data_IF_388402965306
#
_entry.id   IF_388402965306
#
_cell.length_a   1.000
_cell.length_b   1.000
_cell.length_c   1.000
_cell.angle_alpha   90.00
_cell.angle_beta   90.00
_cell.angle_gamma   90.00
#
_symmetry.space_group_name_H-M   'P 1'
#
loop_
_entity.id
_entity.type
_entity.pdbx_description
1 polymer ?
#
# COMPACT_ATOMS: atom_id res chain seq x y z
N UNK A 1 13.60 5.16 18.61
CA UNK A 1 13.94 5.62 17.45
C UNK A 1 14.80 6.95 17.74
N UNK A 2 16.28 7.42 18.21
CA UNK A 2 16.94 8.71 18.47
C UNK A 2 16.88 8.92 17.02
N UNK A 3 17.05 10.77 17.47
CA UNK A 3 17.48 11.58 16.10
C UNK A 3 19.00 11.16 15.48
N UNK A 4 19.50 10.69 16.32
CA UNK A 4 21.13 10.23 15.74
C UNK A 4 21.59 8.97 15.11
N UNK A 5 20.24 8.03 15.72
CA UNK A 5 20.48 7.00 15.13
C UNK A 5 19.77 6.94 13.80
N UNK A 6 19.04 7.84 13.15
CA UNK A 6 18.49 8.14 11.79
C UNK A 6 19.22 8.92 11.14
N UNK A 7 20.12 9.81 11.30
CA UNK A 7 20.81 10.52 10.83
C UNK A 7 22.02 9.52 10.45
N UNK A 8 22.46 8.59 10.87
CA UNK A 8 23.53 7.57 11.26
C UNK A 8 23.25 6.80 9.80
N UNK A 9 21.73 6.67 9.95
CA UNK A 9 21.10 5.47 8.64
C UNK A 9 21.47 5.93 7.81
N UNK A 10 20.88 7.70 7.42
CA UNK A 10 20.43 8.35 6.28
C UNK A 10 22.05 8.98 5.91
N UNK A 11 23.27 9.14 6.34
CA UNK A 11 24.21 9.46 6.14
C UNK A 11 25.19 8.01 5.42
N UNK A 12 24.77 7.20 5.93
CA UNK A 12 25.13 5.44 5.35
C UNK A 12 24.84 5.38 3.50
N UNK A 13 23.92 5.96 3.53
CA UNK A 13 23.10 5.99 2.28
C UNK A 13 22.93 6.54 1.22
N UNK A 14 23.44 8.15 1.61
CA UNK A 14 23.44 9.32 0.77
C UNK A 14 22.07 9.42 0.51
N UNK A 15 20.96 9.38 0.91
CA UNK A 15 19.89 9.39 1.13
C UNK A 15 18.48 10.74 1.60
N UNK A 16 17.52 10.01 0.35
CA UNK A 16 16.84 11.31 0.17
C UNK A 16 15.57 11.24 1.34
N UNK A 17 14.86 11.77 1.75
CA UNK A 17 14.10 11.76 3.30
C UNK A 17 12.81 11.71 2.80
N UNK A 18 12.66 12.26 1.59
CA UNK A 18 11.25 12.43 0.21
C UNK A 18 11.06 11.15 -0.15
N UNK A 19 11.68 10.24 -0.28
CA UNK A 19 11.45 9.00 -1.58
C UNK A 19 11.73 7.66 -0.39
N UNK A 20 11.33 6.50 -0.98
CA UNK A 20 11.76 5.29 -0.46
C UNK A 20 11.28 4.71 1.07
N UNK A 21 11.80 3.65 1.83
CA UNK A 21 11.49 3.59 3.05
C UNK A 21 11.52 4.45 4.12
N UNK A 22 12.28 5.43 4.36
CA UNK A 22 12.78 6.24 5.16
C UNK A 22 11.79 7.10 5.04
N UNK A 23 10.68 7.17 3.94
CA UNK A 23 9.34 8.52 4.01
C UNK A 23 8.02 8.21 4.93
N UNK A 24 8.34 6.42 4.53
CA UNK A 24 7.31 5.75 5.45
C UNK A 24 7.37 6.04 6.96
N UNK A 25 5.81 6.63 7.00
CA UNK A 25 5.26 6.00 8.86
C UNK A 25 4.79 5.34 9.26
N UNK A 26 4.51 5.13 10.59
CA UNK A 26 3.41 3.72 10.59
C UNK A 26 1.94 4.16 10.12
N UNK A 27 1.65 2.99 9.43
CA UNK A 27 0.08 3.70 8.38
C UNK A 27 -1.20 3.68 9.68
N UNK A 28 -1.97 4.57 9.80
CA UNK A 28 -2.69 4.74 10.47
C UNK A 28 -4.33 4.34 9.75
N UNK A 29 -4.59 4.41 8.58
CA UNK A 29 -5.96 4.61 8.04
C UNK A 29 -6.59 3.38 8.40
N UNK A 30 -5.95 2.28 8.49
CA UNK A 30 -6.80 0.64 8.51
C UNK A 30 -7.18 0.66 9.84
N UNK A 31 -6.60 1.64 10.55
CA UNK A 31 -6.88 1.66 12.09
C UNK A 31 -8.03 2.90 12.47
N UNK A 32 -7.67 3.89 11.56
CA UNK A 32 -9.13 5.06 11.55
C UNK A 32 -10.53 4.58 10.95
N UNK A 33 -10.55 3.42 9.67
CA UNK A 33 -11.50 2.68 9.46
C UNK A 33 -12.49 1.84 10.20
N UNK A 34 -11.74 1.13 11.35
CA UNK A 34 -12.50 0.31 12.04
C UNK A 34 -12.79 1.26 12.74
N UNK A 35 -12.12 2.03 13.57
CA UNK A 35 -12.53 3.24 14.91
C UNK A 35 -13.48 4.31 14.41
N UNK A 36 -14.02 4.55 13.09
CA UNK A 36 -14.99 5.26 12.63
C UNK A 36 -16.48 4.37 12.61
N UNK A 37 -15.72 3.15 12.05
CA UNK A 37 -17.15 1.89 11.68
C UNK A 37 -17.39 1.54 12.58
N UNK A 38 -16.77 1.39 14.03
CA UNK A 38 -17.25 0.84 15.54
C UNK A 38 -18.04 1.61 15.82
N UNK A 39 -18.21 3.25 16.14
CA UNK A 39 -18.09 4.11 17.00
C UNK A 39 -19.29 4.81 16.11
N UNK A 40 -19.17 4.81 14.53
CA UNK A 40 -20.59 5.31 13.52
C UNK A 40 -21.69 4.77 13.16
N UNK A 41 -20.53 3.33 12.39
CA UNK A 41 -21.24 2.58 11.08
C UNK A 41 -22.44 1.42 12.28
N UNK A 42 -23.22 0.93 11.03
CA UNK A 42 -24.58 0.48 10.84
C UNK A 42 -23.69 -0.72 9.91
N UNK A 43 -22.82 -1.23 9.18
CA UNK A 43 -22.33 -2.37 8.33
C UNK A 43 -21.28 -3.22 9.10
N UNK A 44 -20.92 -4.36 8.88
CA UNK A 44 -19.54 -4.80 8.81
C UNK A 44 -18.23 -4.30 7.86
N UNK A 45 -17.39 -4.48 8.74
CA UNK A 45 -16.16 -3.71 7.71
C UNK A 45 -16.16 -5.30 6.20
N UNK A 46 -16.48 -6.11 6.28
CA UNK A 46 -16.35 -6.65 5.33
C UNK A 46 -17.56 -6.28 3.98
N UNK A 47 -18.83 -5.86 4.47
CA UNK A 47 -19.49 -5.92 3.69
C UNK A 47 -19.23 -3.92 3.12
N UNK A 48 -18.29 -3.27 3.81
CA UNK A 48 -17.86 -2.37 3.76
C UNK A 48 -16.94 -2.21 2.44
N UNK A 49 -16.14 -3.16 2.97
CA UNK A 49 -14.92 -3.37 1.86
C UNK A 49 -15.47 -3.95 0.62
N UNK A 50 -16.49 -4.68 0.41
CA UNK A 50 -16.76 -5.46 -0.21
C UNK A 50 -16.67 -4.96 -2.08
N UNK A 51 -17.50 -3.59 -2.32
CA UNK A 51 -16.98 -2.97 -3.24
C UNK A 51 -15.59 -2.42 -3.86
N UNK A 52 -14.78 -2.67 -2.75
CA UNK A 52 -13.80 -2.20 -3.48
C UNK A 52 -12.63 -3.47 -3.60
N UNK A 53 -13.07 -4.62 -3.07
CA UNK A 53 -12.52 -5.98 -3.42
C UNK A 53 -13.00 -5.87 -4.61
N UNK A 54 -14.39 -6.19 -5.27
CA UNK A 54 -14.85 -5.95 -6.19
C UNK A 54 -13.87 -5.39 -7.20
N UNK A 55 -13.67 -4.38 -7.38
CA UNK A 55 -12.69 -3.33 -8.39
C UNK A 55 -11.05 -3.60 -8.11
N UNK A 56 -11.11 -3.99 -7.10
CA UNK A 56 -9.27 -4.48 -7.05
C UNK A 56 -9.07 -6.03 -8.00
N UNK A 57 -10.13 -7.08 -7.44
CA UNK A 57 -10.36 -8.26 -8.58
C UNK A 57 -10.40 -8.39 -9.45
N UNK A 58 -11.63 -7.29 -10.18
CA UNK A 58 -11.93 -7.22 -11.57
C UNK A 58 -11.71 -5.94 -12.24
N UNK A 59 -11.19 -5.31 -11.78
CA UNK A 59 -9.94 -4.05 -12.33
C UNK A 59 -11.67 -3.07 -12.65
N UNK A 60 -10.78 -1.76 -12.89
CA UNK A 60 -11.90 -0.70 -13.21
C UNK A 60 -10.99 0.28 -14.83
N UNK A 61 -11.60 1.07 -15.76
CA UNK A 61 -11.02 1.46 -16.51
C UNK A 61 -10.11 2.89 -15.33
N UNK A 62 -8.38 2.78 -16.00
CA UNK A 62 -8.41 4.22 -15.17
C UNK A 62 -8.61 5.60 -15.91
N UNK A 63 -8.44 6.09 -15.17
CA UNK A 63 -9.22 7.81 -15.49
C UNK A 63 -8.12 8.57 -16.31
N UNK A 64 -7.99 10.04 -16.89
CA UNK A 64 -7.03 10.42 -17.73
C UNK A 64 -5.92 10.58 -16.77
N UNK A 65 -6.48 11.51 -15.62
CA UNK A 65 -5.53 11.89 -14.40
C UNK A 65 -4.70 10.83 -13.80
N UNK A 66 -5.64 9.82 -13.87
CA UNK A 66 -4.56 9.25 -13.38
C UNK A 66 -3.58 8.07 -14.03
N UNK A 67 -4.10 7.74 -14.73
CA UNK A 67 -3.34 7.74 -15.99
C UNK A 67 -2.09 8.62 -16.13
N UNK A 68 -2.03 9.51 -16.31
CA UNK A 68 -0.94 10.86 -16.38
C UNK A 68 -0.25 10.47 -14.89
N UNK A 69 -0.52 10.59 -13.95
CA UNK A 69 0.32 10.18 -12.54
C UNK A 69 1.10 9.20 -12.96
N UNK A 70 0.64 7.78 -13.23
CA UNK A 70 1.11 6.91 -12.81
C UNK A 70 2.38 6.63 -14.25
N UNK A 71 2.61 7.42 -14.92
CA UNK A 71 3.28 7.57 -16.05
C UNK A 71 5.07 7.46 -15.88
N UNK A 72 4.92 8.38 -14.55
CA UNK A 72 6.03 8.33 -13.42
C UNK A 72 6.84 7.28 -13.17
N UNK A 73 5.77 6.17 -13.21
CA UNK A 73 6.04 4.83 -12.12
C UNK A 73 6.93 3.69 -13.24
N UNK A 74 6.83 4.11 -14.61
CA UNK A 74 7.70 3.50 -15.24
C UNK A 74 9.10 3.31 -15.01
N UNK A 75 9.68 4.66 -14.60
CA UNK A 75 10.80 5.11 -14.30
C UNK A 75 11.25 4.54 -12.81
N UNK A 76 10.33 3.75 -11.87
CA UNK A 76 10.39 3.44 -11.16
C UNK A 76 11.39 2.20 -10.92
N UNK A 77 12.44 2.08 -9.96
CA UNK A 77 13.56 0.54 -9.92
C UNK A 77 12.90 -0.09 -8.93
N UNK A 78 12.07 0.20 -7.73
CA UNK A 78 11.43 -0.70 -7.04
C UNK A 78 10.68 -1.68 -7.97
N UNK A 79 11.17 -3.42 -7.74
CA UNK A 79 10.44 -4.52 -8.47
C UNK A 79 8.63 -4.65 -7.92
N UNK A 80 9.14 -4.57 -6.70
CA UNK A 80 7.52 -4.66 -5.95
C UNK A 80 6.44 -3.49 -6.77
N UNK A 81 6.76 -2.33 -6.83
CA UNK A 81 6.40 -1.40 -7.40
C UNK A 81 5.47 -1.59 -9.14
N UNK A 82 6.57 -1.78 -9.67
CA UNK A 82 6.67 -2.22 -11.35
C UNK A 82 5.51 -3.17 -11.19
N UNK A 83 5.73 -4.03 -10.11
CA UNK A 83 4.71 -5.56 -10.79
C UNK A 83 3.42 -5.00 -10.03
N UNK A 84 3.34 -4.25 -9.20
CA UNK A 84 1.79 -4.15 -9.01
C UNK A 84 1.19 -2.74 -9.42
N UNK A 85 1.96 -2.16 -10.37
CA UNK A 85 1.45 -0.85 -11.11
C UNK A 85 1.21 -1.09 -12.20
N UNK A 86 2.46 -1.71 -13.27
CA UNK A 86 2.86 -1.43 -14.39
C UNK A 86 2.13 -2.88 -14.65
N UNK A 87 2.07 -2.57 -16.05
CA UNK A 87 0.94 -4.19 -17.38
C UNK A 87 2.13 -4.39 -17.53
N UNK A 88 2.39 -5.85 -17.29
CA UNK A 88 3.47 -6.28 -17.38
C UNK A 88 4.83 -6.06 -16.44
N UNK A 89 4.54 -5.22 -15.25
CA UNK A 89 5.72 -4.78 -15.31
C UNK A 89 6.58 -3.64 -16.03
N UNK A 90 6.15 -3.34 -17.15
CA UNK A 90 6.93 -2.68 -18.04
C UNK A 90 5.99 -1.06 -18.24
N UNK A 91 5.08 -0.92 -18.15
CA UNK A 91 3.93 0.21 -18.72
C UNK A 91 2.91 0.70 -17.80
N UNK A 92 3.11 1.26 -17.67
CA UNK A 92 1.61 2.27 -17.03
C UNK A 92 0.59 1.85 -17.56
N UNK A 93 -0.77 1.56 -17.48
CA UNK A 93 -1.74 2.19 -17.87
C UNK A 93 -2.55 2.96 -18.54
N UNK A 94 -3.01 2.96 -19.39
CA UNK A 94 -3.53 4.46 -20.54
C UNK A 94 -4.74 4.56 -19.79
N UNK A 95 -5.45 6.26 -20.13
CA UNK A 95 -6.27 6.08 -19.94
C UNK A 95 -7.64 5.17 -20.49
N UNK A 96 -8.50 4.71 -19.62
CA UNK A 96 -9.55 3.75 -20.19
C UNK A 96 -9.33 2.35 -20.50
N UNK A 97 -7.91 2.01 -19.94
CA UNK A 97 -7.44 0.60 -19.89
C UNK A 97 -7.67 0.29 -18.59
N UNK A 98 -7.80 -0.60 -18.85
CA UNK A 98 -8.03 -1.61 -17.48
C UNK A 98 -7.23 -2.16 -16.47
N UNK A 99 -6.89 -1.80 -15.14
CA UNK A 99 -6.33 -1.93 -14.01
C UNK A 99 -6.60 -3.21 -12.94
N UNK A 100 -6.00 -3.94 -12.56
CA UNK A 100 -6.46 -4.61 -11.01
C UNK A 100 -5.22 -4.93 -10.38
N UNK A 101 -5.50 -4.97 -9.11
CA UNK A 101 -4.78 -5.47 -7.84
C UNK A 101 -5.40 -6.58 -7.22
N UNK A 102 -4.84 -7.76 -7.83
CA UNK A 102 -5.70 -8.70 -6.80
C UNK A 102 -5.10 -9.07 -5.60
N UNK A 103 -4.09 -8.77 -5.65
CA UNK A 103 -3.06 -8.50 -3.92
C UNK A 103 -3.75 -7.85 -3.24
N UNK A 104 -4.04 -6.36 -3.23
CA UNK A 104 -5.14 -5.42 -2.49
C UNK A 104 -6.51 -6.14 -2.33
N UNK A 105 -7.12 -6.97 -3.17
CA UNK A 105 -8.01 -7.41 -3.16
C UNK A 105 -8.08 -8.64 -1.48
N UNK A 106 -6.98 -9.48 -2.10
CA UNK A 106 -6.95 -10.74 -0.76
C UNK A 106 -6.42 -9.66 0.65
N UNK A 107 -5.54 -8.58 0.50
CA UNK A 107 -5.75 -7.41 1.66
C UNK A 107 -6.74 -7.38 2.33
N UNK A 108 -8.24 -6.54 1.97
CA UNK A 108 -9.35 -5.99 1.91
C UNK A 108 -10.10 -7.39 2.64
N UNK A 109 -10.14 -8.47 1.84
CA UNK A 109 -10.71 -9.81 2.22
C UNK A 109 -10.15 -10.30 3.28
N UNK A 110 -8.72 -9.95 4.00
CA UNK A 110 -8.33 -10.49 5.18
C UNK A 110 -8.59 -9.63 6.11
N UNK A 111 -8.95 -8.40 6.02
CA UNK A 111 -9.24 -7.26 6.87
C UNK A 111 -10.84 -7.74 7.18
N UNK A 112 -11.57 -7.98 6.63
CA UNK A 112 -12.91 -8.16 6.40
C UNK A 112 -13.05 -8.80 7.16
N UNK A 113 -12.52 -10.35 7.10
CA UNK A 113 -12.20 -11.72 8.14
C UNK A 113 -11.80 -11.50 9.18
N UNK A 114 -10.89 -11.04 9.41
CA UNK A 114 -9.64 -11.17 10.56
C UNK A 114 -9.45 -9.70 11.26
N UNK A 115 -10.18 -8.73 10.94
CA UNK A 115 -10.49 -7.64 11.28
C UNK A 115 -8.95 -6.30 11.37
N UNK A 116 -9.52 -5.61 12.38
CA UNK A 116 -8.30 -4.56 12.32
C UNK A 116 -6.86 -4.85 12.49
N UNK A 117 -6.57 -6.62 13.32
CA UNK A 117 -5.45 -6.87 14.07
C UNK A 117 -4.40 -7.47 12.83
N UNK A 118 -4.97 -8.21 11.72
CA UNK A 118 -4.51 -8.46 10.57
C UNK A 118 -3.43 -7.59 10.17
N UNK A 119 -3.95 -6.23 9.87
CA UNK A 119 -2.81 -5.31 9.93
C UNK A 119 -1.74 -5.22 10.49
N UNK A 120 -2.21 -4.88 11.54
CA UNK A 120 -1.64 -4.25 12.90
C UNK A 120 -0.43 -5.88 13.76
N UNK A 121 -1.04 -6.89 13.46
CA UNK A 121 -0.48 -8.16 14.45
C UNK A 121 -0.27 -9.72 13.23
N UNK A 122 -0.87 -9.31 12.70
CA UNK A 122 -1.36 -10.63 11.74
C UNK A 122 -0.28 -10.45 10.33
N UNK A 123 -0.34 -11.26 9.37
CA UNK A 123 0.40 -11.82 8.12
C UNK A 123 1.13 -10.33 7.95
N UNK A 124 -0.03 -9.31 7.41
CA UNK A 124 0.48 -8.06 6.94
C UNK A 124 1.26 -7.38 7.80
N UNK A 125 0.91 -6.80 9.00
CA UNK A 125 2.22 -6.20 9.77
C UNK A 125 3.35 -7.40 9.48
N UNK A 126 3.39 -8.65 9.58
CA UNK A 126 4.68 -9.12 8.80
C UNK A 126 5.15 -8.88 8.06
N UNK A 127 4.66 -8.83 6.58
CA UNK A 127 5.08 -8.32 5.50
C UNK A 127 5.49 -7.08 5.85
N UNK A 128 5.18 -5.74 5.90
CA UNK A 128 5.53 -5.03 6.34
C UNK A 128 6.42 -4.75 6.76
N UNK A 129 7.08 -5.37 8.03
CA UNK A 129 7.92 -5.91 8.69
C UNK A 129 9.17 -6.28 8.03
N UNK A 130 8.81 -7.47 7.76
CA UNK A 130 10.16 -7.77 7.01
C UNK A 130 10.18 -7.08 5.24
N UNK A 131 9.84 -6.29 5.01
CA UNK A 131 10.07 -5.51 3.39
C UNK A 131 10.90 -4.24 4.15
N UNK A 132 10.45 -3.37 5.39
CA UNK A 132 11.05 -2.91 6.07
C UNK A 132 12.59 -3.38 6.48
N UNK A 133 12.47 -3.75 6.76
CA UNK A 133 14.23 -4.33 7.45
C UNK A 133 14.72 -4.93 6.29
N UNK A 134 14.37 -5.34 5.54
CA UNK A 134 15.24 -5.36 4.37
C UNK A 134 15.57 -4.25 3.62
N UNK A 135 15.05 -3.19 3.92
CA UNK A 135 15.81 -2.19 3.12
C UNK A 135 15.90 -1.07 4.48
N UNK A 136 16.45 -1.70 5.08
CA UNK A 136 17.48 -1.05 6.43
C UNK A 136 16.18 0.23 7.01
N UNK A 137 14.89 0.10 6.67
CA UNK A 137 13.67 0.83 7.40
C UNK A 137 13.64 0.78 9.15
N UNK A 138 12.83 1.26 9.59
CA UNK A 138 12.10 1.98 10.64
C UNK A 138 10.88 1.69 11.62
N UNK A 139 9.94 0.53 10.61
CA UNK A 139 8.92 -0.12 11.25
C UNK A 139 9.04 -1.33 11.91
#
# INVERSE_FOLDING_TARGET
>A
MTLDALNGKLEKHDMNRIRGIYSVTVPGAVDGWFEVLEKYGTMTMAEVLEPAIHYAEHGFPVSPIIADAWRSLENNEESSTRETWLLDGERAPRAGEVFRNPDLADTYRLLGKEGRDAFYRGSIAKKIVDYSDAHDGFL
#
